data_IF_066698280661
#
_entry.id   IF_066698280661
#
_cell.length_a   1.000
_cell.length_b   1.000
_cell.length_c   1.000
_cell.angle_alpha   90.00
_cell.angle_beta   90.00
_cell.angle_gamma   90.00
#
_symmetry.space_group_name_H-M   'P 1'
#
loop_
_entity.id
_entity.type
_entity.pdbx_description
1 polymer ?
#
# COMPACT_ATOMS: atom_id res chain seq x y z
N UNK A 1 10.12 -28.73 -10.08
CA UNK A 1 11.13 -27.39 -10.15
C UNK A 1 10.71 -26.84 -8.47
N UNK A 2 12.05 -27.01 -8.08
CA UNK A 2 11.90 -26.54 -6.60
C UNK A 2 11.49 -25.27 -6.22
N UNK A 3 10.65 -24.63 -5.64
CA UNK A 3 10.02 -23.69 -5.03
C UNK A 3 11.49 -22.91 -4.50
N UNK A 4 12.04 -21.81 -5.16
CA UNK A 4 12.52 -20.94 -4.30
C UNK A 4 12.91 -20.78 -2.87
N UNK A 5 13.52 -20.46 -1.95
CA UNK A 5 13.26 -19.88 -0.70
C UNK A 5 12.60 -18.82 -0.57
N UNK A 6 11.84 -18.20 -0.13
CA UNK A 6 11.53 -16.69 0.14
C UNK A 6 13.10 -15.75 0.89
N UNK A 7 13.26 -15.12 -0.54
CA UNK A 7 14.35 -13.99 0.36
C UNK A 7 14.34 -13.30 1.18
N UNK A 8 14.19 -12.70 2.15
CA UNK A 8 14.40 -11.53 3.03
C UNK A 8 13.71 -10.16 2.28
N UNK A 9 14.58 -9.88 0.98
CA UNK A 9 13.77 -8.76 0.29
C UNK A 9 12.43 -8.66 -0.08
N UNK A 10 11.66 -10.71 -0.55
CA UNK A 10 10.63 -10.76 -0.53
C UNK A 10 9.60 -10.60 0.05
N UNK A 11 9.96 -10.43 1.59
CA UNK A 11 9.05 -10.29 2.46
C UNK A 11 8.89 -8.40 3.40
N UNK A 12 7.65 -7.97 3.65
CA UNK A 12 7.78 -6.55 3.58
C UNK A 12 7.78 -6.89 5.78
N UNK A 13 9.24 -6.34 5.79
CA UNK A 13 9.80 -6.61 7.04
C UNK A 13 9.18 -5.66 7.51
N UNK A 14 9.39 -4.01 7.11
CA UNK A 14 8.92 -2.75 8.05
C UNK A 14 7.98 -1.77 6.95
N UNK A 15 6.80 -1.65 7.75
CA UNK A 15 6.22 -1.02 7.14
C UNK A 15 5.73 0.43 7.55
N UNK A 16 6.62 1.48 7.35
CA UNK A 16 6.16 3.37 8.41
C UNK A 16 4.48 3.86 7.55
N UNK A 17 3.64 3.99 8.80
CA UNK A 17 2.17 4.50 8.36
C UNK A 17 2.41 5.73 8.87
N UNK A 18 2.26 6.53 8.40
CA UNK A 18 1.65 8.57 9.10
C UNK A 18 0.29 8.63 8.32
N UNK A 19 -0.78 8.89 9.42
CA UNK A 19 -2.15 9.29 8.48
C UNK A 19 -2.02 10.90 8.90
N UNK A 20 -2.68 11.49 8.30
CA UNK A 20 -3.56 13.03 8.13
C UNK A 20 -4.79 12.70 7.98
N UNK A 21 -5.73 12.66 8.75
CA UNK A 21 -7.47 12.64 8.78
C UNK A 21 -7.81 14.01 8.37
N UNK A 22 -7.22 15.51 8.77
CA UNK A 22 -8.31 16.77 8.09
C UNK A 22 -7.87 16.27 6.42
N UNK A 23 -6.59 15.96 6.12
CA UNK A 23 -6.13 15.86 4.58
C UNK A 23 -6.81 14.77 3.90
N UNK A 24 -7.06 13.33 4.83
CA UNK A 24 -7.51 12.03 3.94
C UNK A 24 -6.61 11.33 3.61
N UNK A 25 -5.20 11.28 3.76
CA UNK A 25 -4.05 10.66 3.60
C UNK A 25 -3.63 9.92 4.16
N UNK A 26 -2.71 9.09 3.98
CA UNK A 26 -1.64 8.29 4.59
C UNK A 26 -0.48 8.12 3.52
N UNK A 27 0.68 8.50 4.57
CA UNK A 27 2.02 8.23 4.18
C UNK A 27 2.50 6.66 4.71
N UNK A 28 2.79 6.25 3.38
CA UNK A 28 3.75 4.85 3.68
C UNK A 28 5.00 4.65 3.01
N UNK A 29 6.16 3.97 3.60
CA UNK A 29 7.27 3.87 3.62
C UNK A 29 7.53 2.06 3.71
N UNK A 30 8.21 1.73 2.61
CA UNK A 30 8.09 0.32 2.49
C UNK A 30 7.38 -0.38 1.44
N UNK A 31 5.92 0.38 1.11
CA UNK A 31 5.13 -0.01 -0.20
C UNK A 31 5.18 0.20 -1.30
N UNK A 32 5.29 -1.14 -1.79
CA UNK A 32 5.41 -0.64 -3.34
C UNK A 32 3.72 -0.89 -3.84
N UNK A 33 3.49 0.07 -5.28
CA UNK A 33 2.41 -0.28 -6.21
C UNK A 33 1.58 -1.63 -6.17
N UNK A 34 2.91 -2.46 -6.48
CA UNK A 34 2.27 -4.07 -6.82
C UNK A 34 1.69 -4.62 -5.26
N UNK A 35 2.56 -4.29 -4.07
CA UNK A 35 1.58 -4.33 -3.08
C UNK A 35 0.05 -4.10 -2.64
N UNK A 36 0.55 -2.80 -2.80
CA UNK A 36 -1.22 -1.84 -3.04
C UNK A 36 -1.99 -2.57 -3.82
N UNK A 37 -1.80 -2.99 -5.03
CA UNK A 37 -2.52 -3.20 -6.08
C UNK A 37 -3.30 -4.76 -5.88
N UNK A 38 -1.90 -5.28 -4.62
CA UNK A 38 -2.67 -6.67 -4.65
C UNK A 38 -3.45 -6.94 -3.68
N UNK A 39 -3.41 -6.12 -2.71
CA UNK A 39 -4.21 -5.91 -0.85
C UNK A 39 -5.12 -4.88 -1.23
N UNK A 40 -5.62 -4.20 -2.27
CA UNK A 40 -6.51 -3.49 -2.42
C UNK A 40 -7.80 -4.11 -3.36
N UNK A 41 -9.00 -4.13 -3.71
CA UNK A 41 -9.31 -4.10 -4.86
C UNK A 41 -9.00 -2.86 -5.61
N UNK A 42 -8.70 -3.16 -6.59
CA UNK A 42 -8.07 -2.48 -7.88
C UNK A 42 -9.47 -1.82 -8.65
N UNK A 43 -9.46 -0.19 -8.81
CA UNK A 43 -9.93 0.48 -8.97
C UNK A 43 -10.76 0.44 -10.55
N UNK A 44 -11.50 0.62 -11.61
CA UNK A 44 -12.02 0.04 -12.72
C UNK A 44 -10.36 0.57 -13.75
N UNK A 45 -10.46 1.81 -13.36
CA UNK A 45 -9.63 2.78 -14.85
C UNK A 45 -8.61 3.53 -13.29
N UNK A 46 -7.11 3.72 -14.77
CA UNK A 46 -6.17 4.57 -13.81
C UNK A 46 -5.90 5.83 -14.40
N UNK A 47 -6.03 7.19 -14.22
CA UNK A 47 -5.81 7.98 -14.97
C UNK A 47 -4.56 8.64 -14.49
N UNK A 48 -3.29 8.23 -15.17
CA UNK A 48 -2.31 8.62 -14.88
C UNK A 48 -1.45 9.85 -14.68
N UNK A 49 -0.87 10.26 -14.16
CA UNK A 49 -0.40 11.78 -13.32
C UNK A 49 0.79 11.73 -13.77
N UNK A 50 1.85 11.14 -13.02
CA UNK A 50 2.95 11.53 -13.86
C UNK A 50 3.53 9.57 -14.38
N UNK A 51 4.17 9.34 -15.12
CA UNK A 51 4.67 8.58 -15.64
C UNK A 51 4.29 7.78 -17.36
N UNK A 52 4.84 7.37 -17.97
CA UNK A 52 4.18 7.01 -18.98
C UNK A 52 4.58 5.28 -18.67
N UNK A 53 3.32 4.91 -19.55
CA UNK A 53 3.07 2.88 -19.61
C UNK A 53 2.85 2.64 -21.37
N UNK A 54 3.77 2.06 -22.09
CA UNK A 54 3.65 1.81 -23.00
C UNK A 54 2.37 1.59 -23.84
N UNK A 55 1.68 0.80 -23.04
CA UNK A 55 0.32 0.23 -23.24
C UNK A 55 -0.72 1.34 -22.54
N UNK A 56 -0.54 2.53 -22.20
CA UNK A 56 -1.73 3.19 -22.04
C UNK A 56 -2.51 4.17 -23.18
N UNK A 57 -3.07 4.72 -22.70
CA UNK A 57 -4.78 5.73 -24.15
C UNK A 57 -4.21 6.60 -23.50
N UNK A 58 -4.02 7.57 -24.57
CA UNK A 58 -5.09 8.80 -24.53
C UNK A 58 -5.27 9.63 -24.10
N UNK A 59 -5.88 10.54 -22.97
CA UNK A 59 -7.24 11.44 -23.03
C UNK A 59 -7.23 12.32 -23.60
N UNK A 60 -8.15 12.91 -24.60
CA UNK A 60 -8.05 14.32 -25.15
C UNK A 60 -8.25 15.67 -24.37
N UNK A 61 -9.51 15.14 -23.28
CA UNK A 61 -9.90 15.91 -22.97
C UNK A 61 -9.12 16.44 -21.63
N UNK A 62 -8.67 15.41 -20.79
CA UNK A 62 -7.38 15.96 -19.68
C UNK A 62 -6.14 16.24 -20.62
N UNK A 63 -5.90 15.62 -21.32
CA UNK A 63 -4.18 15.40 -22.04
C UNK A 63 -3.57 14.59 -20.96
N UNK A 64 -3.71 13.89 -19.91
CA UNK A 64 -2.48 12.16 -19.39
C UNK A 64 -3.53 10.96 -20.06
N UNK A 65 -2.52 10.34 -20.04
CA UNK A 65 -2.46 9.34 -20.27
C UNK A 65 -3.11 8.26 -19.11
N UNK A 66 -4.13 7.08 -19.60
CA UNK A 66 -5.12 6.35 -19.00
C UNK A 66 -4.77 4.89 -18.81
N UNK A 67 -4.94 4.00 -18.14
CA UNK A 67 -4.80 3.04 -18.09
C UNK A 67 -6.48 2.10 -17.94
N UNK A 68 -7.13 1.09 -18.77
CA UNK A 68 -8.34 0.77 -18.47
C UNK A 68 -8.31 -0.16 -17.81
N UNK A 69 -9.31 -0.90 -17.23
CA UNK A 69 -9.44 -1.93 -16.53
C UNK A 69 -8.50 -2.91 -16.64
N UNK A 70 -8.67 -3.57 -17.98
CA UNK A 70 -8.53 -4.55 -18.69
C UNK A 70 -7.34 -4.54 -18.32
N UNK A 71 -6.16 -3.34 -18.34
CA UNK A 71 -4.63 -3.60 -18.90
C UNK A 71 -4.07 -3.10 -17.10
N UNK A 72 -5.16 -3.09 -16.21
CA UNK A 72 -4.51 -2.67 -15.11
C UNK A 72 -3.27 -3.31 -13.98
N UNK A 73 -4.09 -5.26 -14.87
CA UNK A 73 -2.99 -6.14 -14.44
C UNK A 73 -1.53 -6.09 -15.25
N UNK A 74 -1.69 -5.68 -16.25
CA UNK A 74 -0.62 -5.27 -17.06
C UNK A 74 0.31 -4.09 -16.95
N UNK A 75 -0.21 -3.09 -16.56
CA UNK A 75 0.36 -2.03 -15.37
C UNK A 75 1.34 -2.71 -13.99
N UNK A 76 0.15 -3.34 -13.77
CA UNK A 76 0.85 -4.03 -12.13
C UNK A 76 2.20 -5.26 -12.47
N UNK A 77 2.39 -5.43 -13.54
CA UNK A 77 3.99 -6.31 -14.23
C UNK A 77 4.60 -5.65 -14.68
N UNK A 78 4.45 -4.83 -15.05
CA UNK A 78 5.44 -3.32 -15.96
C UNK A 78 6.64 -2.96 -14.95
N UNK A 79 7.72 -2.90 -15.39
CA UNK A 79 8.48 -2.37 -15.15
C UNK A 79 8.15 -0.80 -14.58
N UNK A 80 6.91 0.15 -15.25
CA UNK A 80 6.22 1.43 -14.61
C UNK A 80 6.13 1.02 -13.18
N UNK A 81 5.19 -0.22 -13.00
CA UNK A 81 5.20 -0.34 -11.47
C UNK A 81 6.22 -0.42 -11.04
N UNK A 82 7.48 -0.82 -10.59
CA UNK A 82 8.21 -1.06 -9.73
C UNK A 82 9.34 0.55 -10.08
N UNK A 83 9.05 0.97 -10.50
CA UNK A 83 9.31 2.69 -10.69
C UNK A 83 8.81 3.58 -9.85
N UNK A 84 9.96 4.18 -9.13
CA UNK A 84 9.68 5.49 -8.17
C UNK A 84 8.31 6.38 -8.40
N UNK A 85 8.13 6.66 -9.32
CA UNK A 85 7.32 8.24 -9.36
C UNK A 85 5.59 7.49 -9.96
N UNK A 86 5.52 6.49 -9.73
CA UNK A 86 4.07 6.31 -10.82
C UNK A 86 3.22 6.83 -9.98
N UNK A 87 2.17 7.75 -10.06
CA UNK A 87 1.27 8.56 -9.92
C UNK A 87 0.09 8.63 -10.86
N UNK A 88 -1.27 8.20 -9.92
CA UNK A 88 -2.77 8.19 -10.43
C UNK A 88 -3.50 8.53 -9.60
N UNK A 89 -4.43 8.79 -10.18
CA UNK A 89 -6.08 9.18 -9.92
C UNK A 89 -6.62 7.53 -10.43
N UNK A 90 -7.86 6.90 -9.79
CA UNK A 90 -8.65 5.71 -10.09
C UNK A 90 -10.18 7.06 -10.61
N UNK A 91 -10.79 6.39 -11.86
CA UNK A 91 -12.01 6.77 -12.03
C UNK A 91 -12.83 5.34 -12.56
N UNK A 92 -14.37 5.92 -12.10
CA UNK A 92 -14.88 4.51 -12.83
C UNK A 92 -15.42 5.06 -14.31
N UNK A 93 -15.69 5.68 -14.89
CA UNK A 93 -15.77 5.93 -16.51
C UNK A 93 -14.80 7.04 -17.06
N UNK A 94 -14.73 6.78 -18.43
CA UNK A 94 -14.62 8.29 -19.21
C UNK A 94 -15.49 9.27 -19.28
N UNK A 95 -16.85 8.49 -19.74
CA UNK A 95 -17.72 9.85 -19.42
C UNK A 95 -17.20 10.82 -18.05
N UNK A 96 -17.12 10.17 -16.66
CA UNK A 96 -16.50 11.17 -15.87
C UNK A 96 -15.61 12.03 -15.83
N UNK A 97 -14.44 11.42 -16.10
CA UNK A 97 -13.33 12.01 -17.00
C UNK A 97 -13.83 13.04 -17.97
N UNK A 98 -14.85 12.94 -18.78
CA UNK A 98 -14.99 14.07 -20.15
C UNK A 98 -16.01 15.20 -18.81
N UNK A 99 -16.10 15.02 -17.99
CA UNK A 99 -16.99 15.97 -17.35
C UNK A 99 -16.21 16.81 -16.16
N UNK A 100 -15.17 16.74 -16.07
CA UNK A 100 -13.81 17.29 -15.39
C UNK A 100 -13.90 18.96 -15.74
N UNK A 101 -14.10 19.92 -14.83
CA UNK A 101 -14.28 21.42 -15.42
C UNK A 101 -12.50 21.48 -15.39
N UNK A 102 -12.49 22.74 -16.12
CA UNK A 102 -10.77 22.98 -16.78
C UNK A 102 -10.18 23.34 -15.19
N UNK A 103 -10.82 23.45 -13.89
CA UNK A 103 -10.38 24.26 -12.62
C UNK A 103 -9.81 22.48 -11.61
N UNK A 104 -11.05 21.27 -12.13
CA UNK A 104 -10.26 20.18 -11.63
C UNK A 104 -9.46 19.84 -12.66
N UNK A 105 -9.14 19.68 -13.58
CA UNK A 105 -8.13 19.42 -14.27
C UNK A 105 -6.95 19.89 -14.02
N UNK A 106 -6.94 21.61 -14.41
CA UNK A 106 -5.58 22.16 -14.00
C UNK A 106 -5.34 22.21 -12.37
N UNK A 107 -6.06 21.48 -11.12
CA UNK A 107 -5.99 20.68 -10.19
C UNK A 107 -5.14 18.89 -9.69
N UNK A 108 -5.67 18.50 -11.31
CA UNK A 108 -5.08 17.03 -11.51
C UNK A 108 -3.75 17.29 -11.98
N UNK A 109 -3.38 17.89 -12.83
CA UNK A 109 -1.93 18.90 -13.26
C UNK A 109 -1.38 19.18 -12.31
N UNK A 110 -1.91 20.02 -11.33
CA UNK A 110 -0.77 20.09 -10.23
C UNK A 110 -0.93 19.17 -9.20
N UNK A 111 -1.66 18.58 -9.02
CA UNK A 111 -1.37 16.80 -8.17
C UNK A 111 -0.27 16.38 -8.63
N UNK A 112 -0.11 16.21 -9.77
CA UNK A 112 0.80 15.14 -10.52
C UNK A 112 1.79 15.89 -10.19
N UNK A 113 2.61 16.82 -10.33
CA UNK A 113 3.70 17.33 -10.55
C UNK A 113 3.96 17.93 -9.03
N UNK A 114 3.03 18.81 -8.03
CA UNK A 114 3.57 18.32 -6.95
C UNK A 114 3.58 17.58 -5.82
N UNK A 115 2.72 16.79 -6.17
CA UNK A 115 2.63 15.61 -5.10
C UNK A 115 1.55 16.05 -4.12
N UNK A 116 0.98 17.42 -4.22
CA UNK A 116 0.20 17.69 -3.09
C UNK A 116 -1.49 18.05 -3.69
N UNK A 117 -2.12 17.55 -2.59
CA UNK A 117 -3.35 18.70 -3.08
C UNK A 117 -3.95 19.73 -2.33
N UNK A 118 -4.77 20.39 -3.24
CA UNK A 118 -4.93 21.79 -2.95
C UNK A 118 -5.80 21.49 -1.66
N UNK A 119 -6.71 20.63 -1.94
CA UNK A 119 -7.78 20.33 -1.19
C UNK A 119 -7.97 18.62 -1.16
N UNK A 120 -8.30 17.62 -0.32
CA UNK A 120 -9.16 16.29 -0.53
C UNK A 120 -9.39 16.23 -2.21
N UNK A 121 -8.30 15.19 -2.63
CA UNK A 121 -8.72 14.85 -4.26
C UNK A 121 -9.69 14.19 -4.38
N UNK A 122 -10.99 14.31 -3.95
CA UNK A 122 -11.95 13.62 -4.60
C UNK A 122 -12.74 13.91 -5.39
N UNK A 123 -12.86 13.44 -6.75
CA UNK A 123 -14.29 14.43 -7.52
C UNK A 123 -15.14 13.84 -7.63
N UNK A 124 -16.39 13.94 -7.57
CA UNK A 124 -17.92 13.78 -7.81
C UNK A 124 -17.77 12.98 -9.41
N UNK A 125 -17.35 13.47 -9.69
CA UNK A 125 -17.77 13.46 -11.71
C UNK A 125 -17.08 12.06 -11.65
N UNK A 126 -15.51 11.62 -11.37
CA UNK A 126 -14.39 10.34 -11.34
C UNK A 126 -14.77 9.24 -10.35
N UNK A 127 -15.65 9.49 -9.33
CA UNK A 127 -16.13 8.61 -8.36
C UNK A 127 -14.91 8.24 -7.78
N UNK A 128 -14.41 8.39 -7.80
CA UNK A 128 -12.49 8.03 -7.18
C UNK A 128 -12.19 7.69 -5.76
N UNK A 129 -12.02 6.60 -5.59
CA UNK A 129 -11.88 6.17 -4.23
C UNK A 129 -10.26 6.32 -3.98
N UNK A 130 -9.27 6.62 -4.58
CA UNK A 130 -8.06 6.91 -4.17
C UNK A 130 -7.26 7.52 -5.24
N UNK A 131 -5.89 8.15 -4.55
CA UNK A 131 -5.01 8.75 -5.55
C UNK A 131 -3.49 8.35 -4.96
N UNK A 132 -2.97 8.27 -5.91
CA UNK A 132 -1.64 7.04 -5.38
C UNK A 132 -0.35 8.09 -5.89
N UNK A 133 0.28 8.59 -4.95
CA UNK A 133 1.62 9.57 -5.24
C UNK A 133 2.68 8.55 -4.86
N UNK A 134 3.39 7.87 -5.90
CA UNK A 134 4.60 7.91 -5.86
C UNK A 134 5.74 8.45 -5.58
N UNK A 135 6.92 8.50 -4.70
CA UNK A 135 8.12 9.56 -4.38
C UNK A 135 8.80 8.58 -5.40
N UNK A 136 10.22 9.83 -5.41
CA UNK A 136 11.10 9.67 -6.69
C UNK A 136 12.21 8.71 -5.96
N UNK A 137 12.36 8.19 -5.20
CA UNK A 137 12.80 7.15 -4.38
C UNK A 137 12.32 5.33 -4.01
N UNK A 138 11.37 5.27 -4.79
CA UNK A 138 9.99 4.47 -5.06
C UNK A 138 10.04 3.60 -3.62
N UNK A 139 10.63 4.29 -2.37
CA UNK A 139 10.12 3.67 -1.06
C UNK A 139 8.98 4.24 -0.70
N UNK A 140 8.97 5.31 -0.75
CA UNK A 140 7.79 6.21 -0.31
C UNK A 140 6.51 6.43 -1.14
N UNK A 141 5.00 6.27 -0.79
CA UNK A 141 4.18 6.76 -1.17
C UNK A 141 3.06 7.60 -0.28
N UNK A 142 2.45 8.55 -0.80
CA UNK A 142 1.00 9.58 -0.67
C UNK A 142 0.08 8.72 -1.08
N UNK A 143 -0.66 8.65 -0.26
CA UNK A 143 -2.30 7.72 -0.58
C UNK A 143 -3.05 8.62 -0.21
N UNK A 144 -4.35 9.42 -0.33
CA UNK A 144 -5.34 9.44 -0.62
C UNK A 144 -6.54 8.89 -0.60
N UNK A 145 -7.48 8.61 0.71
CA UNK A 145 -8.20 7.80 0.91
C UNK A 145 -9.90 8.31 0.81
N UNK A 146 -10.72 7.87 -0.01
CA UNK A 146 -11.47 8.49 0.24
C UNK A 146 -12.64 8.34 1.97
N UNK A 147 -12.51 6.89 1.94
CA UNK A 147 -12.61 6.28 3.39
C UNK A 147 -11.76 6.06 4.21
N UNK A 148 -10.88 6.34 4.86
CA UNK A 148 -9.78 6.02 5.70
C UNK A 148 -9.97 5.02 6.68
N UNK A 149 -11.02 4.29 6.54
CA UNK A 149 -10.68 2.43 7.30
C UNK A 149 -10.51 1.93 6.04
N UNK A 150 -10.18 1.97 4.85
CA UNK A 150 -9.49 1.35 3.72
C UNK A 150 -8.25 1.90 4.32
N UNK A 151 -7.66 2.35 5.22
CA UNK A 151 -5.71 1.74 5.16
C UNK A 151 -6.05 0.73 6.63
N UNK A 152 -6.61 0.67 7.35
CA UNK A 152 -6.83 -0.85 8.34
C UNK A 152 -6.62 -2.05 7.63
N UNK A 153 -7.79 -1.77 6.55
CA UNK A 153 -8.43 -2.87 5.20
C UNK A 153 -6.67 -2.99 4.29
N UNK A 154 -6.09 -2.31 3.82
CA UNK A 154 -4.85 -1.93 3.22
C UNK A 154 -3.77 -2.82 4.05
N UNK A 155 -3.31 -2.72 5.21
CA UNK A 155 -2.53 -3.41 6.34
C UNK A 155 -2.80 -4.40 6.52
N UNK A 156 -4.01 -4.94 7.15
CA UNK A 156 -4.83 -6.26 7.06
C UNK A 156 -4.48 -6.94 6.08
N UNK A 157 -4.56 -7.03 4.55
CA UNK A 157 -4.70 -7.55 3.32
C UNK A 157 -2.66 -8.18 3.37
N UNK A 158 -1.76 -6.80 3.55
CA UNK A 158 -0.49 -6.56 3.05
C UNK A 158 -0.42 -7.77 4.48
N UNK A 159 0.02 -7.51 5.62
CA UNK A 159 0.63 -8.63 6.83
C UNK A 159 -0.09 -10.06 6.48
N UNK A 160 -1.38 -10.24 6.09
CA UNK A 160 -1.97 -11.39 5.98
C UNK A 160 -1.51 -11.89 4.69
N UNK A 161 -1.29 -11.92 3.72
CA UNK A 161 -0.80 -11.61 2.47
C UNK A 161 0.90 -12.34 2.74
N UNK A 162 1.87 -11.75 3.64
CA UNK A 162 2.87 -12.05 3.55
C UNK A 162 3.11 -13.03 4.30
N UNK A 163 2.29 -13.57 5.90
CA UNK A 163 2.24 -14.41 6.32
C UNK A 163 1.62 -15.92 5.68
N UNK A 164 0.91 -15.49 4.73
CA UNK A 164 0.37 -16.66 3.76
C UNK A 164 1.84 -17.14 2.81
N UNK A 165 2.47 -15.87 2.34
CA UNK A 165 3.85 -16.21 1.92
C UNK A 165 4.84 -17.15 2.70
N UNK A 166 4.96 -16.78 3.80
CA UNK A 166 5.72 -17.28 4.50
C UNK A 166 5.88 -18.85 4.93
N UNK A 167 3.79 -19.20 5.05
CA UNK A 167 3.80 -20.26 5.64
C UNK A 167 3.92 -21.22 4.47
N UNK A 168 3.56 -20.48 2.66
CA UNK A 168 3.52 -21.91 1.92
C UNK A 168 4.74 -21.63 1.45
N UNK A 169 6.34 -21.02 1.67
CA UNK A 169 7.84 -21.23 0.84
C UNK A 169 7.73 -22.64 2.13
N UNK A 170 7.45 -22.61 3.02
CA UNK A 170 8.10 -23.48 3.88
C UNK A 170 7.29 -25.28 3.67
N UNK A 171 6.49 -25.19 2.97
CA UNK A 171 5.75 -26.34 2.40
C UNK A 171 6.16 -27.46 0.85
N UNK A 172 7.81 -28.16 1.65
CA UNK A 172 8.21 -28.84 0.66
C UNK A 172 7.45 -29.88 -0.10
N UNK A 173 6.45 -30.59 0.70
CA UNK A 173 5.99 -31.87 0.66
C UNK A 173 4.25 -32.23 0.85
N UNK A 174 3.78 -30.80 0.52
CA UNK A 174 1.98 -31.28 1.18
C UNK A 174 1.42 -30.57 0.27
N UNK A 175 0.72 -30.87 -0.60
CA UNK A 175 -0.60 -30.66 -1.70
C UNK A 175 -1.89 -30.66 -0.50
N UNK A 176 -1.51 -29.22 0.59
CA UNK A 176 -2.29 -29.07 1.52
C UNK A 176 -3.50 -28.31 0.87
N UNK A 177 -4.49 -28.48 1.23
CA UNK A 177 -5.86 -27.75 0.71
C UNK A 177 -4.89 -26.05 1.28
N UNK A 178 -5.23 -24.75 0.38
CA UNK A 178 -5.27 -23.56 1.23
C UNK A 178 -5.63 -23.33 2.33
N UNK A 179 -4.62 -23.78 3.41
CA UNK A 179 -4.85 -23.57 4.90
C UNK A 179 -5.35 -21.97 4.38
N UNK A 180 -6.53 -21.62 4.69
CA UNK A 180 -7.42 -20.56 4.95
C UNK A 180 -6.65 -19.79 6.31
N UNK A 181 -5.57 -18.84 5.84
CA UNK A 181 -5.22 -18.25 6.76
C UNK A 181 -5.76 -16.99 7.17
N UNK A 182 -6.20 -16.65 8.64
CA UNK A 182 -6.88 -15.77 9.14
C UNK A 182 -6.41 -14.61 8.49
N UNK A 183 -7.43 -13.49 8.50
CA UNK A 183 -6.78 -12.16 8.11
C UNK A 183 -6.41 -11.69 9.77
N UNK A 184 -5.36 -10.49 9.60
CA UNK A 184 -5.57 -9.97 10.47
C UNK A 184 -6.28 -9.34 11.58
N UNK A 185 -6.35 -9.19 12.90
CA UNK A 185 -7.71 -9.38 13.66
C UNK A 185 -7.55 -7.49 13.28
N UNK A 186 -9.09 -7.82 12.76
CA UNK A 186 -9.55 -6.05 12.44
C UNK A 186 -9.75 -5.38 13.93
N UNK A 187 -10.46 -6.16 14.90
CA UNK A 187 -9.96 -5.36 16.50
C UNK A 187 -7.96 -4.79 16.59
N UNK A 188 -7.11 -5.52 16.84
CA UNK A 188 -6.34 -4.96 16.58
C UNK A 188 -5.71 -4.02 15.31
N UNK A 189 -6.42 -4.18 14.38
CA UNK A 189 -6.20 -3.48 13.41
C UNK A 189 -6.41 -1.69 13.14
N UNK A 190 -7.63 -2.17 14.18
CA UNK A 190 -8.52 -0.90 14.65
C UNK A 190 -7.88 0.01 16.05
N UNK A 191 -7.29 -0.86 17.16
CA UNK A 191 -6.29 -0.25 17.89
C UNK A 191 -5.10 0.57 17.58
N UNK A 192 -4.49 -0.52 16.47
CA UNK A 192 -3.13 0.46 15.79
C UNK A 192 -3.64 1.78 15.37
N UNK A 193 -4.50 1.90 14.66
CA UNK A 193 -5.01 3.19 13.85
C UNK A 193 -5.12 4.08 14.63
N UNK A 194 -5.28 4.03 16.09
CA UNK A 194 -5.20 5.31 16.42
C UNK A 194 -4.07 5.84 17.04
N UNK A 195 -2.70 5.01 16.53
CA UNK A 195 -1.49 5.54 16.53
C UNK A 195 -1.11 6.03 15.55
N UNK A 196 -1.73 6.26 14.11
CA UNK A 196 -1.06 6.34 12.82
C UNK A 196 -1.08 7.90 12.97
N UNK A 197 -1.69 8.74 13.35
CA UNK A 197 -1.97 10.05 13.38
C UNK A 197 -0.03 10.55 14.03
N UNK A 198 0.32 9.92 14.95
CA UNK A 198 1.62 10.29 15.47
C UNK A 198 2.98 9.25 14.67
N UNK A 199 2.36 8.54 13.25
CA UNK A 199 3.48 7.94 12.98
C UNK A 199 3.91 6.40 13.49
N UNK A 200 3.73 5.26 12.83
CA UNK A 200 4.09 4.21 13.58
C UNK A 200 5.00 3.12 12.69
N UNK A 201 5.78 2.55 13.12
CA UNK A 201 6.09 1.32 12.21
C UNK A 201 5.81 0.15 12.45
N UNK A 202 4.98 -0.74 11.51
CA UNK A 202 4.42 -2.07 11.71
C UNK A 202 5.81 -3.23 11.08
N UNK A 203 6.03 -4.28 11.73
CA UNK A 203 7.03 -5.35 11.71
C UNK A 203 6.68 -6.75 11.73
N UNK A 204 6.60 -7.48 11.16
CA UNK A 204 6.62 -8.65 11.03
C UNK A 204 7.90 -8.96 11.63
N UNK A 205 8.12 -10.38 12.75
CA UNK A 205 9.17 -11.12 13.23
C UNK A 205 9.21 -12.19 12.11
N UNK A 206 10.62 -12.37 11.83
CA UNK A 206 11.12 -13.07 11.06
C UNK A 206 10.71 -14.66 11.12
N UNK A 207 9.60 -14.86 10.29
CA UNK A 207 9.57 -16.83 10.23
C UNK A 207 10.41 -17.71 9.96
N UNK A 208 11.46 -17.02 9.69
CA UNK A 208 12.53 -18.27 9.47
C UNK A 208 13.23 -18.18 10.70
N UNK A 209 13.40 -17.40 11.66
CA UNK A 209 13.96 -17.06 13.10
C UNK A 209 12.82 -17.96 14.09
N UNK A 210 11.95 -17.41 14.01
CA UNK A 210 10.55 -18.08 14.34
C UNK A 210 9.86 -19.08 14.31
N UNK A 211 9.89 -20.52 15.09
CA UNK A 211 9.55 -22.10 14.50
C UNK A 211 7.51 -21.53 14.67
N UNK A 212 7.46 -21.42 15.59
CA UNK A 212 6.08 -21.28 16.23
C UNK A 212 5.21 -20.42 16.15
N UNK A 213 5.59 -19.37 16.26
CA UNK A 213 4.92 -17.90 16.09
C UNK A 213 5.49 -16.69 15.20
N UNK A 214 4.67 -16.28 14.51
CA UNK A 214 4.79 -14.72 13.90
C UNK A 214 4.03 -13.43 14.71
N UNK A 215 5.24 -12.60 14.79
CA UNK A 215 4.04 -11.69 15.77
C UNK A 215 4.03 -10.18 14.40
N UNK A 216 3.05 -9.64 14.75
CA UNK A 216 2.88 -8.53 14.08
C UNK A 216 2.58 -7.51 14.99
N UNK A 217 3.69 -6.81 15.40
CA UNK A 217 4.10 -5.29 16.29
C UNK A 217 4.07 -3.73 15.73
N UNK A 218 3.81 -3.27 16.59
CA UNK A 218 3.50 -1.70 16.54
C UNK A 218 4.51 -0.99 17.33
N UNK A 219 5.19 -0.59 16.61
CA UNK A 219 5.97 0.86 17.29
C UNK A 219 5.57 2.42 17.30
N UNK A 220 5.88 3.08 18.28
CA UNK A 220 6.12 4.70 18.10
C UNK A 220 7.20 4.97 16.80
N UNK A 221 7.10 5.79 15.89
CA UNK A 221 8.26 6.14 14.91
C UNK A 221 7.99 7.93 14.87
N UNK A 222 7.14 8.66 15.42
CA UNK A 222 7.14 10.05 15.45
C UNK A 222 6.63 10.23 14.02
N UNK A 223 5.99 11.19 13.34
CA UNK A 223 5.81 12.01 12.15
C UNK A 223 7.69 11.88 11.43
N UNK A 224 7.30 11.64 10.91
CA UNK A 224 8.81 11.69 9.84
C UNK A 224 8.65 12.49 8.77
N UNK A 225 8.98 14.15 8.76
CA UNK A 225 9.12 14.64 7.22
C UNK A 225 9.77 14.19 6.18
N UNK A 226 11.11 13.29 6.38
CA UNK A 226 11.74 12.93 5.39
C UNK A 226 12.42 11.33 5.50
N UNK A 227 12.48 10.75 4.26
CA UNK A 227 12.72 9.02 4.25
C UNK A 227 14.02 8.88 4.75
N UNK A 228 14.74 10.04 4.54
CA UNK A 228 16.35 9.55 4.74
C UNK A 228 16.79 9.51 6.18
N UNK A 229 16.08 10.33 7.28
CA UNK A 229 16.31 9.90 8.34
C UNK A 229 15.21 8.93 8.77
N UNK A 230 14.11 8.52 8.26
CA UNK A 230 13.73 7.11 8.51
C UNK A 230 14.38 5.45 8.39
N UNK A 231 15.34 5.91 7.33
CA UNK A 231 16.37 4.40 7.46
C UNK A 231 17.50 4.46 8.23
N UNK A 232 17.86 5.29 8.81
CA UNK A 232 18.93 5.59 9.94
C UNK A 232 18.25 5.25 11.25
N UNK A 233 16.98 5.53 11.37
CA UNK A 233 16.07 5.54 12.53
C UNK A 233 15.71 4.00 12.66
N UNK A 234 15.53 3.34 11.70
CA UNK A 234 14.62 2.05 11.70
C UNK A 234 15.43 1.37 12.77
N UNK A 235 16.75 0.87 13.21
CA UNK A 235 17.16 0.13 13.99
C UNK A 235 17.16 0.80 15.34
N UNK A 236 17.10 2.01 15.47
CA UNK A 236 16.57 2.06 16.59
C UNK A 236 15.22 2.12 17.48
N UNK A 237 14.22 2.57 16.67
CA UNK A 237 12.84 1.95 16.20
C UNK A 237 12.59 0.60 16.58
N UNK A 238 13.35 -0.35 16.40
CA UNK A 238 13.00 -1.78 16.32
C UNK A 238 13.38 -2.05 17.74
N UNK A 239 14.54 -1.68 18.14
CA UNK A 239 15.28 -1.83 19.33
C UNK A 239 14.21 -1.70 20.83
N UNK A 240 13.26 -0.86 20.35
CA UNK A 240 12.02 -0.29 20.96
C UNK A 240 11.19 -1.47 21.84
N UNK A 241 10.39 -1.32 22.90
CA UNK A 241 9.69 -2.18 22.99
C UNK A 241 8.22 -1.75 22.35
N UNK A 242 7.32 -3.27 21.61
CA UNK A 242 6.70 -2.69 20.70
C UNK A 242 4.98 -1.96 21.52
N UNK A 243 4.62 -1.11 20.74
CA UNK A 243 3.11 -0.21 21.66
C UNK A 243 2.16 -1.58 21.86
N UNK A 244 2.03 -2.25 20.91
CA UNK A 244 1.03 -3.13 20.63
C UNK A 244 1.51 -4.38 19.48
N UNK A 245 0.72 -5.50 20.19
CA UNK A 245 0.99 -6.92 19.04
C UNK A 245 -0.10 -7.50 18.77
N UNK A 246 0.25 -8.41 17.73
CA UNK A 246 -0.99 -9.60 17.85
C UNK A 246 0.36 -10.97 17.10
N UNK A 247 -0.32 -12.02 18.22
CA UNK A 247 0.56 -13.19 17.90
C UNK A 247 -0.23 -14.43 16.85
N UNK A 248 0.27 -14.69 15.99
CA UNK A 248 0.09 -15.91 14.69
C UNK A 248 0.18 -16.85 15.55
N UNK A 249 -0.18 -17.60 16.05
CA UNK A 249 0.57 -19.34 16.45
C UNK A 249 0.23 -20.19 14.92
N UNK A 250 1.74 -20.40 14.48
CA UNK A 250 1.68 -21.07 13.16
C UNK A 250 0.75 -22.69 13.06
N UNK A 251 1.00 -23.22 14.77
CA UNK A 251 0.61 -24.59 14.74
C UNK A 251 -0.73 -24.81 14.35
N UNK A 252 -1.76 -23.96 15.50
CA UNK A 252 -2.78 -23.67 15.10
C UNK A 252 -3.78 -22.87 14.20
N UNK A 253 -2.92 -22.46 13.25
CA UNK A 253 -3.52 -20.78 12.27
C UNK A 253 -4.03 -20.05 12.63
N UNK A 254 -4.10 -19.87 14.11
CA UNK A 254 -4.70 -18.52 14.48
C UNK A 254 -4.38 -17.56 15.32
N UNK A 255 -5.01 -15.88 14.99
CA UNK A 255 -4.44 -14.99 16.03
C UNK A 255 -4.71 -15.11 17.46
N UNK A 256 -4.02 -14.98 18.01
CA UNK A 256 -3.99 -14.77 19.55
C UNK A 256 -3.68 -13.00 20.28
#
# INVERSE_FOLDING_TARGET
MAKRPLRAEDYLQHLYVYVNESERFALFSGLTFQQFASAVRMPENLLLLKHTFDDASFNMHTRLEYVPKEDVGRLQKSAAAGKSELCWIDFASERGVRQLSPGEQAELLYLGHKKEAIRPPFYAVLQNEFVYLGSEDGQTVKIYFRTLSRINELIGALFTQQIRKAENGQSFFRRRPKDLIPEVPADFLTEAGKEYRQGVLLSLTDPEKTKNIIELQVRQAEEISFLDEFNSEISEIISQPPLKRAVFDRRTKQWK
#
